data_IF_895592023357
#
_entry.id   IF_895592023357
#
_cell.length_a   1.000
_cell.length_b   1.000
_cell.length_c   1.000
_cell.angle_alpha   90.00
_cell.angle_beta   90.00
_cell.angle_gamma   90.00
#
_symmetry.space_group_name_H-M   'P 1'
#
loop_
_entity.id
_entity.type
_entity.pdbx_description
1 polymer ?
#
# COMPACT_ATOMS: atom_id res chain seq x y z
N UNK A 1 -28.33 7.13 -28.46
CA UNK A 1 -28.53 5.23 -29.02
C UNK A 1 -27.91 4.27 -29.01
N UNK A 2 -26.60 3.88 -29.60
CA UNK A 2 -26.16 2.57 -28.93
C UNK A 2 -25.27 2.97 -27.53
N UNK A 3 -24.85 4.21 -27.32
CA UNK A 3 -23.68 4.36 -26.01
C UNK A 3 -24.92 3.96 -24.86
N UNK A 4 -26.14 4.81 -25.13
CA UNK A 4 -26.82 5.14 -24.19
C UNK A 4 -27.30 3.53 -23.83
N UNK A 5 -27.51 2.74 -24.43
CA UNK A 5 -27.84 0.72 -24.41
C UNK A 5 -26.95 0.47 -23.63
N UNK A 6 -25.41 0.53 -23.61
CA UNK A 6 -24.15 0.21 -23.16
C UNK A 6 -24.25 1.19 -21.88
N UNK A 7 -24.34 2.16 -21.64
CA UNK A 7 -24.15 2.67 -20.34
C UNK A 7 -24.98 2.11 -19.36
N UNK A 8 -26.32 2.29 -19.62
CA UNK A 8 -27.56 1.81 -19.16
C UNK A 8 -27.26 -0.39 -18.34
N UNK A 9 -26.61 -0.74 -19.60
CA UNK A 9 -26.67 -2.28 -19.34
C UNK A 9 -24.76 -2.16 -18.44
N UNK A 10 -23.99 -1.32 -18.35
CA UNK A 10 -22.77 -1.27 -17.22
C UNK A 10 -23.37 -0.70 -16.32
N UNK A 11 -24.70 0.27 -15.96
CA UNK A 11 -25.22 0.52 -14.80
C UNK A 11 -26.23 -0.37 -13.73
N UNK A 12 -26.90 -1.37 -14.76
CA UNK A 12 -27.63 -2.33 -14.57
C UNK A 12 -26.25 -3.56 -14.03
N UNK A 13 -25.85 -3.48 -14.40
CA UNK A 13 -24.51 -4.39 -14.25
C UNK A 13 -23.47 -4.25 -12.88
N UNK A 14 -23.46 -3.00 -12.51
CA UNK A 14 -23.16 -2.20 -11.15
C UNK A 14 -23.99 -2.82 -9.91
N UNK A 15 -25.28 -2.03 -10.44
CA UNK A 15 -26.84 -1.99 -9.40
C UNK A 15 -26.79 -3.47 -8.92
N UNK A 16 -26.96 -4.24 -10.30
CA UNK A 16 -26.80 -5.88 -9.60
C UNK A 16 -26.16 -6.78 -8.64
N UNK A 17 -24.40 -6.32 -9.34
CA UNK A 17 -23.90 -6.46 -8.28
C UNK A 17 -23.42 -6.02 -7.04
N UNK A 18 -24.02 -4.97 -6.91
CA UNK A 18 -23.99 -4.29 -5.57
C UNK A 18 -25.35 -4.66 -4.47
N UNK A 19 -26.10 -5.36 -5.03
CA UNK A 19 -27.08 -5.74 -4.50
C UNK A 19 -27.04 -7.19 -3.97
N UNK A 20 -26.28 -7.62 -4.84
CA UNK A 20 -26.14 -8.89 -4.73
C UNK A 20 -25.03 -10.01 -3.41
N UNK A 21 -23.88 -8.55 -3.79
CA UNK A 21 -22.69 -9.07 -2.89
C UNK A 21 -22.50 -7.69 -1.48
N UNK A 22 -21.66 -8.24 -0.18
CA UNK A 22 -21.27 -7.48 0.51
C UNK A 22 -20.32 -6.55 0.64
N UNK A 23 -20.58 -5.38 1.13
CA UNK A 23 -19.85 -3.54 1.29
C UNK A 23 -18.93 -4.12 1.87
N UNK A 24 -18.89 -5.41 2.81
CA UNK A 24 -18.08 -5.40 4.10
C UNK A 24 -16.79 -6.39 3.92
N UNK A 25 -15.53 -6.33 4.13
CA UNK A 25 -14.39 -7.58 3.95
C UNK A 25 -15.46 -8.44 5.39
N UNK A 26 -15.22 -9.77 4.97
CA UNK A 26 -15.24 -10.98 5.55
C UNK A 26 -14.24 -10.91 6.53
N UNK A 27 -14.03 -11.14 7.83
CA UNK A 27 -13.41 -11.26 8.68
C UNK A 27 -12.90 -12.41 9.27
N UNK A 28 -12.14 -13.55 9.36
CA UNK A 28 -11.96 -14.79 10.16
C UNK A 28 -11.09 -14.38 11.00
N UNK A 29 -11.29 -15.64 12.13
CA UNK A 29 -10.81 -15.30 13.68
C UNK A 29 -9.52 -15.92 13.32
N UNK A 30 -9.26 -16.69 12.85
CA UNK A 30 -8.56 -17.96 12.61
C UNK A 30 -8.08 -18.09 10.94
N UNK A 31 -6.75 -18.42 10.53
CA UNK A 31 -6.00 -19.06 8.68
C UNK A 31 -7.22 -19.93 8.34
N UNK A 32 -7.85 -19.48 7.16
CA UNK A 32 -8.20 -20.67 6.13
C UNK A 32 -7.64 -22.16 6.36
N UNK A 33 -8.07 -23.23 6.03
CA UNK A 33 -7.59 -23.79 5.25
C UNK A 33 -7.50 -23.92 4.10
N UNK A 34 -6.33 -24.28 3.52
CA UNK A 34 -5.93 -24.46 1.90
C UNK A 34 -7.48 -24.32 1.31
N UNK A 35 -8.61 -25.49 1.33
CA UNK A 35 -9.73 -25.44 0.49
C UNK A 35 -11.16 -24.47 0.93
N UNK A 36 -11.14 -24.16 2.39
CA UNK A 36 -11.45 -22.56 2.13
C UNK A 36 -10.86 -21.52 1.45
N UNK A 37 -9.49 -21.27 1.89
CA UNK A 37 -8.97 -20.31 0.84
C UNK A 37 -9.30 -20.36 -1.05
N UNK A 38 -9.27 -21.71 -0.80
CA UNK A 38 -9.59 -21.85 -2.72
C UNK A 38 -10.98 -21.35 -2.80
N UNK A 39 -11.56 -21.82 -2.05
CA UNK A 39 -12.97 -21.12 -2.06
C UNK A 39 -13.20 -19.34 -2.06
N UNK A 40 -12.03 -18.54 -2.20
CA UNK A 40 -12.22 -17.20 -1.74
C UNK A 40 -11.39 -16.54 -3.02
N UNK A 41 -10.41 -17.54 -3.46
CA UNK A 41 -9.83 -16.98 -4.67
C UNK A 41 -11.26 -17.23 -6.24
N UNK A 42 -11.60 -18.44 -5.80
CA UNK A 42 -12.45 -19.10 -6.89
C UNK A 42 -13.77 -18.19 -7.11
N UNK A 43 -14.20 -17.28 -6.16
CA UNK A 43 -15.23 -16.03 -6.11
C UNK A 43 -14.49 -14.73 -6.44
N UNK A 44 -13.28 -14.76 -6.06
CA UNK A 44 -12.04 -13.58 -6.42
C UNK A 44 -13.06 -12.25 -5.27
N UNK A 45 -13.21 -12.56 -4.15
CA UNK A 45 -13.42 -11.94 -2.96
C UNK A 45 -12.17 -11.90 -1.62
N UNK A 46 -11.99 -10.53 -1.36
CA UNK A 46 -11.10 -10.63 -0.18
C UNK A 46 -11.18 -10.75 1.34
N UNK A 47 -10.92 -11.52 2.03
CA UNK A 47 -10.84 -11.28 3.51
C UNK A 47 -9.84 -11.22 4.27
N UNK A 48 -10.53 -10.89 5.45
CA UNK A 48 -9.03 -10.69 6.82
C UNK A 48 -8.91 -11.61 7.51
N UNK A 49 -7.82 -11.58 7.89
CA UNK A 49 -7.53 -12.30 8.95
C UNK A 49 -6.73 -12.01 10.62
N UNK A 50 -7.90 -11.76 11.45
CA UNK A 50 -7.55 -10.78 12.68
C UNK A 50 -6.18 -11.44 13.43
N UNK A 51 -5.42 -10.72 13.74
CA UNK A 51 -4.34 -11.52 14.20
C UNK A 51 -3.67 -12.86 13.90
N UNK A 52 -4.02 -12.96 12.54
CA UNK A 52 -3.13 -14.08 12.12
C UNK A 52 -1.40 -14.54 11.73
N UNK A 53 -1.07 -13.26 12.09
CA UNK A 53 0.55 -13.05 11.84
C UNK A 53 0.74 -12.38 13.36
N UNK A 54 -0.17 -13.05 14.49
CA UNK A 54 0.31 -11.99 15.90
C UNK A 54 1.49 -13.01 16.53
N UNK A 55 1.56 -14.38 16.21
CA UNK A 55 3.03 -15.00 16.72
C UNK A 55 4.25 -15.17 16.01
N UNK A 56 4.51 -13.98 14.46
CA UNK A 56 5.25 -14.14 13.91
C UNK A 56 6.31 -13.01 14.99
N UNK A 57 7.70 -13.41 15.06
CA UNK A 57 8.80 -12.65 15.54
C UNK A 57 9.11 -11.10 14.69
N UNK A 58 8.67 -10.79 14.01
CA UNK A 58 8.43 -9.93 13.76
C UNK A 58 7.31 -8.74 14.40
N UNK A 59 6.02 -9.24 14.14
CA UNK A 59 5.10 -8.81 15.20
C UNK A 59 5.11 -8.50 16.57
N UNK A 60 6.22 -9.77 17.30
CA UNK A 60 6.74 -9.78 18.71
C UNK A 60 7.47 -8.56 19.03
N UNK A 61 8.73 -8.97 18.10
CA UNK A 61 10.00 -7.97 18.54
C UNK A 61 9.86 -6.60 17.82
N UNK A 62 9.75 -6.91 16.33
CA UNK A 62 10.10 -5.68 15.82
C UNK A 62 9.63 -4.28 16.27
N UNK A 63 10.63 -3.29 16.17
CA UNK A 63 10.52 -1.73 16.49
C UNK A 63 11.30 -1.02 16.36
N UNK A 64 12.17 0.00 16.00
CA UNK A 64 12.54 0.66 15.67
C UNK A 64 13.97 0.72 15.95
N UNK A 65 14.10 0.38 17.61
CA UNK A 65 15.72 0.45 18.01
C UNK A 65 15.68 -1.44 17.69
N UNK A 66 14.71 -2.35 17.26
CA UNK A 66 15.21 -3.99 16.56
C UNK A 66 15.96 -3.10 15.48
N UNK A 67 15.00 -2.66 14.26
CA UNK A 67 15.14 -2.75 12.49
C UNK A 67 16.86 -1.83 12.98
N UNK A 68 17.16 -0.46 13.82
CA UNK A 68 18.11 -0.13 13.59
C UNK A 68 19.22 -0.68 13.87
N UNK A 69 18.88 -2.02 14.82
CA UNK A 69 20.10 -2.64 14.84
C UNK A 69 20.30 -4.00 14.16
N UNK A 70 19.19 -3.85 13.17
CA UNK A 70 19.17 -5.56 12.54
C UNK A 70 19.65 -5.12 11.17
N UNK A 71 19.45 -3.76 10.92
CA UNK A 71 20.01 -3.09 9.47
C UNK A 71 20.77 -2.54 9.93
N UNK A 72 21.62 -2.62 10.54
CA UNK A 72 22.79 -1.58 10.80
C UNK A 72 23.56 -1.10 9.85
N UNK A 73 24.34 -0.44 9.56
CA UNK A 73 25.13 -0.13 8.13
C UNK A 73 24.94 -1.04 7.16
N UNK A 74 23.44 -1.20 6.63
CA UNK A 74 23.19 -0.93 5.53
C UNK A 74 22.15 -0.23 4.62
N UNK A 75 22.52 0.28 3.25
CA UNK A 75 21.69 0.90 2.99
C UNK A 75 20.55 0.23 2.39
N UNK A 76 19.47 1.12 1.63
CA UNK A 76 17.60 0.55 1.66
C UNK A 76 17.24 1.57 0.18
N UNK A 77 16.75 1.02 -0.80
CA UNK A 77 16.25 2.12 -1.64
C UNK A 77 15.38 2.75 -1.47
N UNK A 78 15.11 4.14 -1.50
CA UNK A 78 14.09 4.79 -1.03
C UNK A 78 13.48 5.94 -2.18
N UNK A 79 12.45 5.37 -2.18
CA UNK A 79 10.95 6.46 -2.72
C UNK A 79 10.88 7.77 -2.52
N UNK A 80 11.57 8.68 -3.22
CA UNK A 80 11.23 10.13 -2.47
C UNK A 80 10.63 11.11 -3.04
N UNK A 81 9.60 11.74 -2.92
CA UNK A 81 8.15 12.63 -3.39
C UNK A 81 8.19 14.14 -3.09
N UNK A 82 7.45 14.89 -3.46
CA UNK A 82 6.96 16.17 -2.18
C UNK A 82 6.15 16.12 -1.65
N UNK A 83 5.17 15.09 -1.93
CA UNK A 83 3.67 14.95 -1.34
C UNK A 83 3.58 13.63 -0.79
N UNK A 84 4.12 12.20 -1.18
CA UNK A 84 3.81 11.11 -0.60
C UNK A 84 3.00 10.29 -1.43
N UNK A 85 2.73 10.75 -3.33
CA UNK A 85 1.86 10.27 -4.13
C UNK A 85 3.33 9.46 -4.99
N UNK A 86 3.93 8.51 -4.98
CA UNK A 86 4.48 7.43 -5.66
C UNK A 86 3.77 6.70 -6.71
N UNK A 87 4.17 7.17 -8.17
CA UNK A 87 3.25 6.45 -9.09
C UNK A 87 2.15 6.62 -9.65
N UNK A 88 1.75 8.24 -9.08
CA UNK A 88 0.26 8.31 -8.83
C UNK A 88 -0.07 9.54 -9.88
N UNK A 89 -1.18 9.27 -10.85
CA UNK A 89 -1.80 10.37 -11.59
C UNK A 89 -0.96 11.99 -10.63
N UNK A 90 -0.40 12.84 -11.25
CA UNK A 90 -0.18 14.41 -10.93
C UNK A 90 0.09 15.25 -12.20
N UNK A 91 -0.66 16.49 -11.79
CA UNK A 91 -0.70 17.81 -12.45
C UNK A 91 0.66 17.91 -12.75
N UNK A 92 1.10 18.03 -14.42
CA UNK A 92 2.38 18.42 -14.24
C UNK A 92 2.31 20.13 -14.23
N UNK A 93 3.64 20.96 -13.48
CA UNK A 93 3.50 22.29 -13.41
C UNK A 93 3.66 22.89 -14.12
N UNK A 94 4.17 22.98 -15.63
CA UNK A 94 4.56 23.03 -16.73
C UNK A 94 3.86 23.27 -17.83
N UNK A 95 2.73 22.06 -17.65
CA UNK A 95 1.62 21.68 -18.50
C UNK A 95 0.29 21.53 -18.26
N UNK A 96 -0.75 22.04 -18.88
CA UNK A 96 -2.13 21.41 -18.48
C UNK A 96 -2.68 20.03 -18.04
N UNK A 97 -2.01 18.96 -18.17
CA UNK A 97 -2.61 17.57 -18.27
C UNK A 97 -2.30 17.12 -17.28
N UNK A 98 -2.42 16.11 -16.80
CA UNK A 98 -2.16 14.93 -15.64
C UNK A 98 -1.07 14.20 -16.50
N UNK A 99 0.03 13.67 -15.43
CA UNK A 99 1.21 12.48 -16.05
C UNK A 99 1.01 11.43 -15.15
N UNK A 100 1.96 10.59 -15.31
CA UNK A 100 2.12 9.13 -14.52
C UNK A 100 3.27 9.52 -13.62
N UNK A 101 3.18 10.59 -12.46
CA UNK A 101 4.24 10.31 -11.78
C UNK A 101 5.04 9.51 -11.04
N UNK A 102 6.26 9.15 -11.64
CA UNK A 102 7.39 8.25 -10.90
C UNK A 102 7.86 8.63 -9.52
N UNK A 103 8.19 7.93 -8.77
CA UNK A 103 9.23 9.41 -7.55
C UNK A 103 10.88 8.99 -7.81
N UNK A 104 11.24 9.80 -7.19
CA UNK A 104 12.84 10.08 -7.26
C UNK A 104 12.97 8.81 -6.83
N UNK A 105 14.04 7.76 -6.97
CA UNK A 105 14.77 6.86 -6.50
C UNK A 105 15.80 7.05 -5.65
N UNK A 106 16.70 6.71 -4.72
CA UNK A 106 17.72 7.41 -4.26
C UNK A 106 17.93 6.50 -2.79
N UNK A 107 19.78 6.05 -3.11
CA UNK A 107 20.00 4.75 -1.96
C UNK A 107 20.27 5.29 -0.51
N UNK A 108 19.96 5.45 0.48
CA UNK A 108 20.00 5.99 1.76
C UNK A 108 20.61 4.96 2.82
N UNK A 109 21.64 5.46 3.83
CA UNK A 109 21.91 4.69 4.94
C UNK A 109 20.48 4.00 5.73
N UNK A 110 20.41 3.23 5.77
CA UNK A 110 19.08 2.73 6.63
C UNK A 110 18.84 3.58 8.25
N UNK A 111 19.61 3.82 9.19
CA UNK A 111 19.33 4.50 10.54
C UNK A 111 18.89 5.73 10.10
N UNK A 112 19.53 6.51 8.86
CA UNK A 112 19.18 7.77 8.44
C UNK A 112 17.51 8.02 7.90
N UNK A 113 17.40 7.00 6.81
CA UNK A 113 15.86 7.27 6.12
C UNK A 113 15.05 6.40 7.34
N UNK A 114 15.33 5.86 8.42
CA UNK A 114 14.40 5.58 9.24
C UNK A 114 14.18 7.10 10.29
N UNK A 115 15.15 7.46 10.96
CA UNK A 115 15.12 8.49 11.91
C UNK A 115 14.34 9.93 11.40
N UNK A 116 14.52 9.64 9.72
CA UNK A 116 13.64 11.05 8.96
C UNK A 116 12.24 10.61 9.25
N UNK A 117 11.77 9.28 8.90
CA UNK A 117 10.30 8.86 8.46
C UNK A 117 9.86 8.85 10.08
N UNK A 118 10.47 8.77 10.89
CA UNK A 118 9.80 8.43 12.41
C UNK A 118 9.56 10.27 13.02
N UNK A 119 10.69 11.16 12.53
CA UNK A 119 10.59 12.55 12.85
C UNK A 119 9.55 13.16 12.26
N UNK A 120 9.55 12.69 10.56
CA UNK A 120 8.61 13.25 10.16
C UNK A 120 7.30 12.96 10.48
N UNK A 121 7.02 11.72 10.93
CA UNK A 121 5.46 12.15 11.52
C UNK A 121 5.46 12.20 13.42
N UNK A 122 6.36 12.03 13.70
CA UNK A 122 6.12 12.52 15.06
C UNK A 122 6.46 13.88 15.96
N UNK A 123 7.40 14.63 15.15
CA UNK A 123 7.86 15.82 15.47
C UNK A 123 6.52 16.59 14.75
N UNK A 124 5.97 17.66 15.77
CA UNK A 124 4.60 18.75 15.08
C UNK A 124 5.39 20.13 14.94
N UNK A 125 6.93 19.99 14.51
CA UNK A 125 7.67 20.92 14.07
C UNK A 125 8.23 20.52 12.94
N UNK A 126 7.98 19.32 12.42
CA UNK A 126 9.09 19.13 11.42
C UNK A 126 8.43 20.00 10.22
N UNK A 127 9.17 20.28 9.12
CA UNK A 127 8.90 21.03 8.22
C UNK A 127 7.20 20.57 7.06
N UNK A 128 6.61 21.44 7.04
CA UNK A 128 5.21 20.70 6.68
C UNK A 128 5.12 20.50 4.93
N UNK A 129 6.53 21.29 4.15
CA UNK A 129 6.71 21.34 2.85
C UNK A 129 8.05 20.24 2.61
N UNK A 130 8.50 19.55 3.78
CA UNK A 130 9.03 18.29 3.60
C UNK A 130 8.98 17.06 2.65
N UNK A 131 9.39 16.52 1.77
CA UNK A 131 9.68 15.52 1.38
C UNK A 131 8.86 14.06 1.90
N UNK A 132 8.29 13.50 1.31
CA UNK A 132 7.65 12.26 1.65
C UNK A 132 9.10 10.74 1.79
N UNK A 133 9.08 10.25 2.43
CA UNK A 133 10.42 8.66 1.54
C UNK A 133 9.26 7.51 2.33
N UNK A 134 9.99 6.77 1.05
CA UNK A 134 8.85 5.67 1.63
C UNK A 134 9.77 3.99 0.46
N UNK A 135 10.38 3.12 1.44
CA UNK A 135 11.25 2.34 1.35
C UNK A 135 9.52 1.51 0.61
N UNK A 136 9.49 0.73 -0.83
CA UNK A 136 8.55 0.70 -1.08
C UNK A 136 9.18 -0.45 -2.99
N UNK A 137 10.37 -0.61 -2.89
CA UNK A 137 10.78 -1.64 -3.77
C UNK A 137 10.35 -2.86 -3.88
N UNK A 138 9.10 -3.37 -4.94
CA UNK A 138 8.28 -4.32 -5.11
C UNK A 138 8.97 -5.40 -5.48
N UNK A 139 10.51 -5.22 -5.32
CA UNK A 139 11.15 -6.66 -6.40
C UNK A 139 11.71 -7.63 -5.40
N UNK A 140 10.94 -8.02 -5.17
CA UNK A 140 11.53 -9.06 -3.91
C UNK A 140 12.22 -8.90 -2.72
N UNK A 141 11.86 -8.04 -1.87
CA UNK A 141 12.95 -6.42 -2.04
C UNK A 141 13.38 -7.26 0.25
N UNK A 142 12.61 -8.32 0.30
CA UNK A 142 13.20 -8.93 1.78
C UNK A 142 13.92 -9.67 1.87
N UNK A 143 13.62 -10.71 0.63
CA UNK A 143 14.96 -11.71 0.28
C UNK A 143 16.35 -10.80 -0.23
N UNK A 144 16.55 -9.88 -0.57
CA UNK A 144 17.37 -9.02 -1.29
C UNK A 144 18.25 -8.57 -0.28
N UNK A 145 17.19 -6.74 -0.09
CA UNK A 145 17.75 -5.91 0.41
C UNK A 145 17.84 -6.28 2.27
N UNK A 146 16.45 -6.71 2.25
CA UNK A 146 16.69 -6.78 4.03
C UNK A 146 16.49 -8.08 4.52
N UNK A 147 17.70 -9.13 4.09
CA UNK A 147 17.52 -10.19 4.60
C UNK A 147 17.87 -10.63 6.20
N UNK A 148 18.48 -9.56 6.88
CA UNK A 148 18.62 -9.79 7.98
C UNK A 148 17.73 -9.89 8.58
N UNK A 149 16.39 -9.59 8.46
CA UNK A 149 15.05 -9.86 9.06
C UNK A 149 14.33 -11.02 8.18
N UNK A 150 14.68 -11.43 7.56
CA UNK A 150 13.73 -12.47 6.82
C UNK A 150 13.48 -13.66 8.25
N UNK A 151 14.31 -13.82 8.84
CA UNK A 151 14.09 -15.11 9.65
C UNK A 151 13.17 -14.58 10.54
N UNK A 152 12.61 -13.98 10.78
CA UNK A 152 11.40 -13.16 11.54
C UNK A 152 10.39 -13.07 11.91
N UNK A 153 10.18 -13.62 10.06
CA UNK A 153 8.83 -13.53 9.23
C UNK A 153 8.58 -15.34 8.73
N UNK A 154 7.52 -15.18 8.02
CA UNK A 154 6.97 -16.57 7.65
C UNK A 154 7.54 -16.71 6.13
N UNK A 155 8.68 -17.36 5.71
CA UNK A 155 8.76 -17.23 4.39
C UNK A 155 7.86 -17.58 3.23
N UNK A 156 6.92 -18.62 3.46
CA UNK A 156 5.26 -18.46 2.73
C UNK A 156 4.66 -18.53 3.44
N UNK A 157 3.30 -17.90 3.25
CA UNK A 157 1.90 -18.49 3.93
C UNK A 157 1.21 -20.02 3.56
N UNK A 158 1.37 -20.68 4.33
CA UNK A 158 1.24 -22.26 4.10
C UNK A 158 -0.18 -22.23 3.75
N UNK A 159 -1.46 -22.07 4.00
CA UNK A 159 -2.87 -21.80 3.40
C UNK A 159 -2.90 -21.58 2.15
N UNK A 160 -1.87 -20.59 1.86
CA UNK A 160 -2.04 -19.76 0.47
C UNK A 160 -0.92 -20.58 -0.58
N UNK A 161 0.39 -20.95 -0.23
CA UNK A 161 1.02 -22.05 -1.24
C UNK A 161 0.39 -23.16 -1.34
N UNK A 162 0.05 -23.77 -0.44
CA UNK A 162 -0.80 -25.45 -0.40
C UNK A 162 -1.85 -25.14 -1.44
N UNK A 163 -2.36 -23.97 -1.35
CA UNK A 163 -4.06 -23.81 -2.26
C UNK A 163 -4.12 -23.77 -3.74
N UNK A 164 -2.76 -23.23 -3.56
CA UNK A 164 -2.43 -22.29 -4.92
C UNK A 164 -0.93 -23.21 -6.19
N UNK A 165 -1.06 -24.16 -5.42
CA UNK A 165 0.14 -25.31 -5.16
C UNK A 165 1.66 -24.29 -6.26
N UNK A 166 1.97 -23.30 -5.30
CA UNK A 166 3.27 -22.45 -5.69
C UNK A 166 3.35 -21.37 -4.41
N UNK A 167 5.22 -21.88 -4.16
CA UNK A 167 5.55 -20.51 -3.46
C UNK A 167 5.30 -19.00 -4.24
N UNK A 168 6.06 -17.91 -3.14
CA UNK A 168 5.12 -16.42 -3.76
C UNK A 168 6.60 -16.20 -4.46
N UNK A 169 5.81 -15.37 -5.84
CA UNK A 169 7.28 -15.16 -6.66
C UNK A 169 8.15 -14.12 -6.24
N UNK A 170 7.42 -12.82 -4.73
CA UNK A 170 8.22 -12.02 -4.16
C UNK A 170 7.48 -11.66 -2.87
N UNK A 171 8.54 -11.71 -2.09
CA UNK A 171 7.94 -11.19 -0.69
C UNK A 171 8.72 -9.66 -0.65
N UNK A 172 7.81 -9.00 0.00
CA UNK A 172 8.47 -7.35 0.05
C UNK A 172 8.07 -6.92 1.05
N UNK A 173 8.40 -6.20 1.56
CA UNK A 173 8.49 -5.17 2.78
C UNK A 173 8.16 -3.62 2.79
N UNK A 174 7.93 -3.30 3.28
CA UNK A 174 7.46 -2.07 3.14
C UNK A 174 7.24 -0.74 4.22
N UNK A 175 8.40 0.45 4.11
CA UNK A 175 8.22 1.27 5.07
C UNK A 175 8.42 2.74 4.72
N UNK A 176 7.45 3.62 5.12
CA UNK A 176 6.69 4.59 5.42
C UNK A 176 6.01 4.89 6.69
N UNK A 177 5.50 6.25 6.30
CA UNK A 177 4.70 7.14 7.43
C UNK A 177 3.51 7.68 6.60
N UNK A 178 2.58 8.48 7.75
CA UNK A 178 0.98 8.98 6.95
C UNK A 178 0.92 9.58 5.81
N UNK A 179 2.04 9.77 5.32
CA UNK A 179 2.12 11.07 3.93
C UNK A 179 1.86 10.19 3.11
N UNK A 180 2.78 8.63 3.24
CA UNK A 180 2.66 7.87 1.82
C UNK A 180 1.42 7.40 1.52
N UNK A 181 1.26 7.78 0.19
CA UNK A 181 -0.08 7.05 -0.52
C UNK A 181 -0.13 6.85 -1.98
N UNK A 182 -0.36 5.46 -1.79
CA UNK A 182 -0.16 4.55 -2.77
C UNK A 182 -1.70 4.59 -3.60
N UNK A 183 -1.43 5.24 -4.96
CA UNK A 183 -2.69 5.64 -5.59
C UNK A 183 -3.31 3.99 -5.93
N UNK A 184 -4.63 4.69 -6.83
CA UNK A 184 -5.83 3.45 -6.73
C UNK A 184 -5.03 2.56 -8.28
N UNK A 185 -5.17 1.36 -7.97
CA UNK A 185 -4.20 0.73 -9.01
C UNK A 185 -4.85 -0.91 -8.57
N UNK A 186 -4.19 -1.83 -9.39
CA UNK A 186 -4.66 -3.18 -9.35
C UNK A 186 -3.15 -3.93 -9.50
N UNK A 187 -3.15 -4.74 -9.30
CA UNK A 187 -2.24 -6.00 -9.50
C UNK A 187 -2.60 -7.28 -10.24
N UNK A 188 -1.76 -7.95 -10.79
CA UNK A 188 -2.50 -9.87 -11.25
C UNK A 188 -1.59 -10.35 -10.34
N UNK A 189 -1.35 -10.30 -8.83
CA UNK A 189 -0.99 -11.07 -8.03
C UNK A 189 -2.00 -11.43 -7.32
N UNK A 190 -2.28 -12.49 -6.78
CA UNK A 190 -2.87 -12.99 -5.39
C UNK A 190 -1.98 -12.72 -4.02
N UNK A 191 -2.58 -11.33 -3.60
CA UNK A 191 -1.53 -10.66 -2.39
C UNK A 191 -1.79 -11.52 -0.98
N UNK A 192 -1.09 -11.34 -0.46
CA UNK A 192 -1.45 -11.41 1.22
C UNK A 192 -0.53 -10.44 2.00
N UNK A 193 -1.13 -9.90 2.42
CA UNK A 193 -0.91 -8.18 2.71
C UNK A 193 -1.09 -8.69 4.76
N UNK A 194 -0.03 -8.72 4.92
CA UNK A 194 0.43 -8.65 6.37
C UNK A 194 0.76 -7.45 7.28
N UNK A 195 -0.03 -7.14 8.56
CA UNK A 195 0.07 -5.95 9.33
C UNK A 195 0.76 -6.11 10.12
N UNK A 196 2.02 -5.54 10.13
CA UNK A 196 3.34 -6.00 11.31
C UNK A 196 2.83 -5.02 12.48
N UNK A 197 3.17 -3.49 12.28
CA UNK A 197 3.69 -2.37 13.21
C UNK A 197 2.53 -1.77 12.40
N UNK A 198 1.80 -1.20 13.52
CA UNK A 198 0.31 0.22 13.17
C UNK A 198 -0.59 0.31 12.73
N UNK A 199 -1.56 1.06 11.88
CA UNK A 199 -2.46 0.66 10.86
C UNK A 199 -2.21 0.90 9.62
N UNK A 200 -3.30 0.00 8.54
CA UNK A 200 -3.06 0.54 7.33
C UNK A 200 -4.32 0.26 6.80
N UNK A 201 -4.74 1.41 5.75
CA UNK A 201 -5.96 1.74 5.29
C UNK A 201 -6.45 1.14 4.02
N UNK A 202 -7.47 0.07 3.58
CA UNK A 202 -7.35 0.16 1.91
C UNK A 202 -8.54 0.64 1.77
N UNK A 203 -9.13 1.52 0.44
CA UNK A 203 -9.46 1.23 -0.27
C UNK A 203 -10.11 0.59 -1.37
N UNK A 204 -11.03 -0.55 -1.50
CA UNK A 204 -11.05 -1.33 -2.19
C UNK A 204 -12.02 -1.56 -3.45
N UNK A 205 -11.98 -1.99 -4.75
CA UNK A 205 -12.79 -2.13 -5.66
C UNK A 205 -12.79 -3.39 -6.15
N UNK A 206 -13.81 -4.10 -6.84
CA UNK A 206 -13.38 -5.50 -7.60
C UNK A 206 -13.33 -5.58 -8.82
N UNK A 207 -12.83 -6.04 -9.60
CA UNK A 207 -12.00 -5.63 -11.13
C UNK A 207 -13.45 -5.06 -12.03
N UNK A 208 -14.91 -5.39 -11.56
CA UNK A 208 -15.72 -5.06 -12.27
C UNK A 208 -16.19 -3.61 -12.20
N UNK A 209 -15.58 -2.94 -11.05
CA UNK A 209 -15.58 -1.88 -11.00
C UNK A 209 -14.77 -0.99 -11.82
N UNK A 210 -14.29 -1.63 -12.99
CA UNK A 210 -13.38 -0.75 -14.10
C UNK A 210 -13.70 0.33 -14.81
N UNK A 211 -15.45 0.62 -15.18
CA UNK A 211 -15.92 1.92 -15.57
C UNK A 211 -16.02 3.14 -14.47
N UNK A 212 -15.99 2.62 -13.11
CA UNK A 212 -15.85 3.49 -11.99
C UNK A 212 -14.77 4.74 -11.86
N UNK A 213 -13.49 3.77 -12.14
CA UNK A 213 -11.84 4.55 -11.82
C UNK A 213 -11.66 5.35 -12.46
N UNK A 214 -11.81 5.27 -13.40
CA UNK A 214 -11.99 6.46 -15.03
C UNK A 214 -10.51 6.07 -15.50
N UNK A 215 -10.07 4.84 -15.47
CA UNK A 215 -8.58 4.56 -16.27
C UNK A 215 -8.16 5.24 -17.42
N UNK A 216 -6.83 6.22 -17.33
CA UNK A 216 -6.96 6.53 -18.94
C UNK A 216 -5.13 6.41 -19.33
N UNK A 217 -4.57 6.46 -20.44
CA UNK A 217 -3.56 6.57 -20.67
C UNK A 217 -2.96 7.62 -20.01
N UNK A 218 -1.64 8.05 -19.22
CA UNK A 218 -0.87 8.76 -18.58
C UNK A 218 0.52 8.83 -19.14
N UNK A 219 1.33 9.91 -19.43
CA UNK A 219 2.46 10.23 -19.98
C UNK A 219 3.32 9.81 -18.92
N UNK A 220 4.31 9.14 -18.83
CA UNK A 220 5.18 8.92 -17.66
C UNK A 220 5.98 10.23 -16.88
N UNK A 221 6.34 10.68 -16.32
CA UNK A 221 7.68 11.23 -15.62
C UNK A 221 7.80 11.50 -14.73
N UNK A 222 8.78 11.19 -14.23
CA UNK A 222 9.73 11.37 -12.80
C UNK A 222 10.06 12.71 -12.04
N UNK A 223 10.28 12.26 -10.81
CA UNK A 223 10.64 12.99 -10.14
C UNK A 223 12.10 13.07 -9.72
N UNK A 224 13.22 14.45 -10.40
CA UNK A 224 14.37 14.46 -10.17
C UNK A 224 14.87 15.16 -9.01
N UNK A 225 16.11 14.66 -8.69
CA UNK A 225 16.41 15.82 -7.69
C UNK A 225 17.62 16.98 -8.37
N UNK A 226 16.90 18.13 -7.72
CA UNK A 226 18.14 19.48 -8.12
C UNK A 226 18.11 19.78 -7.06
N UNK A 227 19.16 21.44 -7.40
CA UNK A 227 19.62 21.92 -5.95
C UNK A 227 18.36 22.93 -5.28
N UNK A 228 17.29 22.91 -5.96
CA UNK A 228 16.18 23.72 -5.61
C UNK A 228 15.19 22.94 -4.67
N UNK A 229 15.00 21.75 -4.87
CA UNK A 229 14.41 20.66 -4.60
C UNK A 229 13.98 19.59 -5.64
N UNK A 230 12.58 18.33 -5.33
CA UNK A 230 12.09 17.54 -6.80
C UNK A 230 11.48 18.51 -7.69
N UNK A 231 11.43 18.27 -8.90
CA UNK A 231 11.25 18.84 -10.29
C UNK A 231 11.03 17.30 -10.69
N UNK A 232 9.82 17.75 -11.55
CA UNK A 232 8.72 16.47 -12.49
C UNK A 232 9.30 16.81 -13.90
N UNK A 233 10.27 15.66 -14.43
CA UNK A 233 11.15 15.72 -15.71
C UNK A 233 9.80 14.81 -16.65
N UNK A 234 9.39 15.06 -17.45
CA UNK A 234 8.54 14.15 -18.75
C UNK A 234 9.72 12.98 -18.91
N UNK A 235 9.64 11.79 -19.22
CA UNK A 235 10.52 10.44 -19.78
C UNK A 235 10.64 10.78 -21.16
N UNK A 236 11.56 10.21 -21.60
CA UNK A 236 11.53 10.04 -22.62
C UNK A 236 11.38 8.60 -23.40
N UNK A 237 10.27 8.59 -24.73
CA UNK A 237 9.92 7.26 -25.45
C UNK A 237 9.44 6.28 -24.45
N UNK A 238 8.70 6.67 -23.39
CA UNK A 238 7.89 5.83 -22.57
C UNK A 238 6.67 6.08 -22.62
N UNK A 239 6.05 4.93 -22.91
CA UNK A 239 4.24 4.61 -23.62
C UNK A 239 3.71 4.85 -22.34
N UNK A 240 2.63 5.38 -22.56
CA UNK A 240 1.38 5.85 -22.02
C UNK A 240 0.82 4.87 -20.83
N UNK A 241 1.07 4.62 -19.78
CA UNK A 241 0.62 3.89 -18.68
C UNK A 241 -0.93 4.03 -18.40
N UNK A 242 -2.02 3.12 -19.01
CA UNK A 242 -2.91 3.31 -18.26
C UNK A 242 -3.05 3.56 -16.83
N UNK A 243 -3.76 4.39 -16.28
CA UNK A 243 -4.00 4.64 -14.83
C UNK A 243 -5.13 4.94 -14.53
N UNK A 244 -5.80 4.38 -13.00
CA UNK A 244 -7.12 5.19 -12.23
C UNK A 244 -6.97 6.49 -12.46
N UNK A 245 -7.68 7.63 -12.68
CA UNK A 245 -7.62 8.62 -12.02
C UNK A 245 -8.62 9.14 -11.77
N UNK A 246 -9.99 8.68 -11.34
CA UNK A 246 -10.78 8.68 -10.33
C UNK A 246 -10.79 8.37 -8.70
N UNK A 247 -10.95 8.89 -7.46
CA UNK A 247 -10.56 8.79 -6.50
C UNK A 247 -11.84 8.93 -5.46
N UNK A 248 -12.89 8.10 -5.21
CA UNK A 248 -13.76 7.72 -3.96
C UNK A 248 -13.56 8.59 -2.77
N UNK A 249 -12.07 9.10 -2.14
CA UNK A 249 -12.38 9.65 -1.51
C UNK A 249 -12.25 11.60 -2.13
N UNK A 250 -12.56 11.57 -3.21
CA UNK A 250 -12.40 13.40 -3.60
C UNK A 250 -13.54 12.71 -5.08
N UNK A 251 -15.32 12.66 -4.15
CA UNK A 251 -15.61 12.09 -5.53
C UNK A 251 -16.16 13.35 -6.38
N UNK A 252 -15.96 14.43 -6.17
CA UNK A 252 -15.64 15.57 -7.53
C UNK A 252 -15.02 15.23 -8.27
N UNK A 253 -13.73 14.75 -8.30
CA UNK A 253 -12.98 15.00 -9.27
C UNK A 253 -12.17 14.00 -10.29
N UNK A 254 -12.28 13.66 -11.75
CA UNK A 254 -12.54 13.11 -12.41
C UNK A 254 -13.28 12.01 -12.58
N UNK A 255 -14.94 12.26 -12.53
CA UNK A 255 -15.98 11.66 -12.41
C UNK A 255 -15.92 11.00 -13.85
N UNK A 256 -16.82 9.55 -13.81
CA UNK A 256 -17.53 9.21 -14.53
C UNK A 256 -18.84 8.98 -14.70
N UNK A 257 -19.83 8.33 -15.35
CA UNK A 257 -21.05 8.55 -15.44
C UNK A 257 -21.47 7.35 -14.31
N UNK A 258 -20.76 6.74 -14.13
CA UNK A 258 -20.42 5.49 -13.47
C UNK A 258 -20.72 5.43 -11.91
N UNK A 259 -19.58 6.27 -11.63
CA UNK A 259 -18.79 7.32 -10.13
C UNK A 259 -20.16 6.68 -9.01
N UNK A 260 -21.61 7.50 -9.31
CA UNK A 260 -22.57 7.60 -8.19
C UNK A 260 -22.76 5.86 -8.11
N UNK A 261 -22.04 4.88 -8.75
CA UNK A 261 -22.61 3.53 -8.32
C UNK A 261 -21.25 2.98 -7.34
N UNK A 262 -20.32 3.67 -7.37
CA UNK A 262 -19.14 3.16 -6.01
C UNK A 262 -19.54 2.77 -4.76
N UNK A 263 -19.58 1.52 -4.25
CA UNK A 263 -19.16 1.08 -2.98
C UNK A 263 -18.19 0.62 -2.42
N UNK A 264 -17.21 1.76 -2.24
CA UNK A 264 -15.55 1.04 -1.61
C UNK A 264 -15.55 0.15 -0.55
N UNK A 265 -15.31 -1.02 -0.64
CA UNK A 265 -15.03 -1.53 0.36
C UNK A 265 -13.55 -0.98 1.49
N UNK A 266 -13.75 -0.97 2.51
CA UNK A 266 -12.53 -0.16 3.27
C UNK A 266 -12.25 -0.76 4.57
N UNK A 267 -10.96 -1.33 4.24
CA UNK A 267 -10.27 -2.08 5.43
C UNK A 267 -9.47 -1.50 6.30
N UNK A 268 -9.28 -1.78 7.25
CA UNK A 268 -8.51 -1.45 8.74
C UNK A 268 -7.46 -2.70 8.93
N UNK A 269 -6.12 -2.60 9.10
CA UNK A 269 -5.38 -3.57 9.12
C UNK A 269 -4.26 -3.33 10.79
N UNK A 270 -4.69 -4.00 11.81
CA UNK A 270 -4.16 -3.48 12.64
C UNK A 270 -2.79 -4.54 12.84
N UNK A 271 -1.94 -4.08 13.67
CA UNK A 271 -0.75 -5.22 13.93
C UNK A 271 -1.29 -6.96 14.15
N UNK A 272 -0.39 -7.61 13.19
CA UNK A 272 -1.06 -9.15 12.96
C UNK A 272 -1.93 -9.26 11.90
N UNK A 273 -2.98 -8.28 11.87
CA UNK A 273 -3.77 -8.83 10.81
C UNK A 273 -2.97 -9.24 9.49
N UNK A 274 -4.17 -10.07 8.55
CA UNK A 274 -3.58 -10.13 7.60
C UNK A 274 -4.60 -9.87 6.47
N UNK A 275 -4.74 -9.49 5.51
CA UNK A 275 -5.44 -9.19 4.15
C UNK A 275 -4.86 -10.33 3.11
N UNK A 276 -6.33 -10.99 2.86
CA UNK A 276 -6.02 -11.44 1.23
C UNK A 276 -6.79 -10.49 0.17
N UNK A 277 -5.82 -10.30 -0.52
CA UNK A 277 -6.33 -8.92 -1.88
C UNK A 277 -6.04 -9.86 -2.99
N UNK A 278 -7.58 -10.40 -3.84
CA UNK A 278 -7.33 -10.92 -4.69
C UNK A 278 -6.82 -10.19 -5.71
N UNK A 279 -6.06 -11.13 -6.72
CA UNK A 279 -5.77 -10.61 -8.30
C UNK A 279 -7.01 -9.84 -8.55
N UNK A 280 -6.47 -8.52 -9.51
CA UNK A 280 -7.05 -7.62 -10.07
C UNK A 280 -7.87 -6.83 -9.77
N UNK A 281 -8.49 -6.97 -8.22
CA UNK A 281 -8.89 -5.95 -7.26
C UNK A 281 -8.25 -4.77 -7.30
N UNK A 282 -8.95 -3.34 -7.35
CA UNK A 282 -8.67 -2.61 -7.73
C UNK A 282 -8.07 -1.93 -6.04
N UNK A 283 -7.17 -1.68 -5.78
CA UNK A 283 -6.91 -0.98 -4.03
C UNK A 283 -6.44 0.32 -4.43
N UNK A 284 -6.71 0.99 -3.42
CA UNK A 284 -5.72 2.38 -2.75
C UNK A 284 -5.52 2.37 -1.50
N UNK A 285 -4.15 2.57 -1.19
CA UNK A 285 -3.84 2.43 -0.01
C UNK A 285 -3.28 3.68 0.72
N UNK A 286 -3.99 4.66 1.84
CA UNK A 286 -3.20 5.21 2.48
C UNK A 286 -3.18 4.67 3.84
N UNK A 287 -2.09 5.69 4.59
CA UNK A 287 -1.94 5.85 5.84
C UNK A 287 -2.55 6.90 6.54
N UNK A 288 -4.09 7.01 6.91
CA UNK A 288 -4.69 8.07 7.47
C UNK A 288 -4.01 8.51 8.56
N UNK A 289 -4.60 10.39 9.24
CA UNK A 289 -3.95 10.52 10.35
C UNK A 289 -4.60 9.61 12.05
N UNK A 290 -3.29 9.65 12.87
CA UNK A 290 -3.40 8.79 14.22
C UNK A 290 -3.07 7.39 13.34
N UNK A 291 -1.59 6.63 13.43
CA UNK A 291 -1.10 5.66 13.55
C UNK A 291 -0.60 4.72 12.19
N UNK A 292 -0.06 5.19 11.91
CA UNK A 292 0.47 3.81 10.48
C UNK A 292 1.61 2.82 10.74
N UNK A 293 1.61 2.35 9.65
CA UNK A 293 1.96 0.56 9.86
C UNK A 293 3.45 0.51 9.17
N UNK A 294 4.36 -0.70 9.33
CA UNK A 294 5.22 -1.09 9.14
C UNK A 294 6.02 -1.38 10.78
N UNK A 295 6.50 -2.62 10.90
CA UNK A 295 7.82 -3.07 11.60
C UNK A 295 8.15 -1.77 12.64
N UNK A 296 7.76 -0.97 13.44
CA UNK A 296 8.13 -0.02 14.20
C UNK A 296 7.59 -0.05 15.78
N UNK A 297 8.43 0.39 16.32
CA UNK A 297 8.41 0.39 18.05
C UNK A 297 7.78 2.04 17.81
N UNK A 298 6.61 1.79 18.79
CA UNK A 298 6.28 2.82 19.53
C UNK A 298 5.74 2.97 21.13
N UNK A 299 6.52 2.70 21.42
CA UNK A 299 6.79 2.81 23.20
C UNK A 299 8.21 2.71 23.64
N UNK A 300 8.70 4.29 23.24
CA UNK A 300 10.67 4.14 24.03
C UNK A 300 9.84 4.81 25.21
N UNK A 301 9.50 5.12 26.14
CA UNK A 301 9.48 5.70 26.84
C UNK A 301 11.13 5.09 27.91
N UNK A 302 11.70 6.46 27.92
CA UNK A 302 12.87 6.00 28.75
C UNK A 302 12.21 5.76 30.04
N UNK A 303 12.78 3.64 29.99
CA UNK A 303 12.90 3.30 31.31
C UNK A 303 13.80 3.67 32.32
N UNK A 304 13.62 5.07 32.90
CA UNK A 304 14.48 5.53 33.71
C UNK A 304 14.63 3.99 34.55
N UNK A 305 15.83 2.80 34.69
CA UNK A 305 16.16 2.61 35.66
C UNK A 305 16.51 3.18 36.85
N UNK A 306 15.95 4.08 37.06
CA UNK A 306 16.10 4.45 38.49
C UNK A 306 14.61 4.67 39.45
N UNK A 307 14.65 3.76 40.86
CA UNK A 307 15.80 3.50 41.77
C UNK A 307 14.74 2.14 42.04
N UNK A 308 15.63 1.20 42.52
CA UNK A 308 15.39 0.17 43.39
C UNK A 308 15.77 0.60 44.67
N UNK A 309 15.26 1.07 45.83
CA UNK A 309 15.11 0.82 47.30
C UNK A 309 14.52 1.31 48.48
N UNK A 310 13.65 0.71 49.40
CA UNK A 310 13.16 1.15 50.78
C UNK A 310 11.73 0.94 50.34
#
# INVERSE_FOLDING_TARGET
MASETVDATIAELLSTFNELNSHVVEELNEEPSPLEFMRFVARNTPFVVRGGASSWKACQEWNSAYLLKALKDQTVNVAVTPYGNADAPTQHPDYNFSVFAKPHYEDQPFDTFLEYVVRHETDPNFPQDAEVRYAQTQNDNLRDEYMALYSDVQKDIPFARIALDKAPDAVNLWIGNSKSVTAMHKDNYENIYVQVLGRKHFVLFPALCCPLVNEKPLRPATYIRTEDGLVLQMDDNDEPVPFPTWDPDRPSENTTPFSQYAQPLRVTLNPGDMLYLPAMWYDMEFSGPLFPTSAFIRDISLANTSQATQ
#
